data_IF_966176196640
#
_entry.id   IF_966176196640
#
_cell.length_a   1.000
_cell.length_b   1.000
_cell.length_c   1.000
_cell.angle_alpha   90.00
_cell.angle_beta   90.00
_cell.angle_gamma   90.00
#
_symmetry.space_group_name_H-M   'P 1'
#
loop_
_entity.id
_entity.type
_entity.pdbx_description
1 polymer ?
#
# COMPACT_ATOMS: atom_id res chain seq x y z
N UNK A 1 -50.19 26.40 29.42
CA UNK A 1 -48.60 27.16 29.35
C UNK A 1 -47.60 25.76 29.10
N UNK A 2 -47.10 25.89 27.58
CA UNK A 2 -46.27 24.93 27.46
C UNK A 2 -44.70 24.67 28.00
N UNK A 3 -44.57 23.44 28.36
CA UNK A 3 -42.92 23.73 28.77
C UNK A 3 -42.44 22.37 28.04
N UNK A 4 -41.39 23.30 26.91
CA UNK A 4 -40.39 22.48 25.92
C UNK A 4 -39.72 21.16 26.60
N UNK A 5 -40.09 20.38 25.86
CA UNK A 5 -38.76 19.12 25.87
C UNK A 5 -37.43 19.80 24.89
N UNK A 6 -36.79 19.99 25.76
CA UNK A 6 -35.24 19.77 25.45
C UNK A 6 -34.83 17.99 24.63
N UNK A 7 -34.42 18.50 23.31
CA UNK A 7 -34.69 17.07 22.72
C UNK A 7 -32.48 16.96 22.79
N UNK A 8 -32.11 15.81 23.39
CA UNK A 8 -30.79 15.81 23.66
C UNK A 8 -30.75 15.44 21.95
N UNK A 9 -29.19 16.48 21.47
CA UNK A 9 -28.87 16.55 20.62
C UNK A 9 -27.63 15.53 20.37
N UNK A 10 -28.37 14.55 19.16
CA UNK A 10 -27.55 13.21 18.98
C UNK A 10 -25.91 14.05 18.71
N UNK A 11 -25.02 13.90 19.65
CA UNK A 11 -23.79 14.27 18.96
C UNK A 11 -23.34 13.38 17.31
N UNK A 12 -23.35 13.75 16.81
CA UNK A 12 -22.88 12.93 15.30
C UNK A 12 -21.42 12.65 15.80
N UNK A 13 -21.71 11.13 15.54
CA UNK A 13 -20.56 9.84 15.72
C UNK A 13 -19.15 10.68 14.74
N UNK A 14 -18.40 11.28 14.33
CA UNK A 14 -17.68 11.72 13.23
C UNK A 14 -17.50 10.20 12.65
N UNK A 15 -17.62 9.57 11.48
CA UNK A 15 -17.58 8.29 11.08
C UNK A 15 -15.85 8.34 10.50
N UNK A 16 -15.36 7.40 12.35
CA UNK A 16 -14.13 7.38 11.61
C UNK A 16 -13.39 5.97 10.69
N UNK A 17 -14.40 5.61 10.17
CA UNK A 17 -14.06 4.78 8.97
C UNK A 17 -13.31 5.30 7.58
N UNK A 18 -12.06 4.58 7.20
CA UNK A 18 -11.28 5.26 5.98
C UNK A 18 -12.29 4.49 4.95
N UNK A 19 -12.61 3.45 4.77
CA UNK A 19 -12.68 2.87 3.27
C UNK A 19 -14.73 2.99 3.30
N UNK A 20 -15.38 3.95 2.21
CA UNK A 20 -16.65 3.95 2.26
C UNK A 20 -17.33 2.89 2.39
N UNK A 21 -16.89 1.34 2.76
CA UNK A 21 -17.90 0.11 2.89
C UNK A 21 -17.47 -0.68 3.82
N UNK A 22 -18.76 -1.12 4.32
CA UNK A 22 -17.93 -1.64 5.53
C UNK A 22 -17.17 -3.33 4.84
N UNK A 23 -16.62 -4.18 5.52
CA UNK A 23 -15.56 -5.42 5.02
C UNK A 23 -15.85 -6.52 6.34
N UNK A 24 -15.60 -7.47 5.61
CA UNK A 24 -15.57 -8.75 6.20
C UNK A 24 -14.33 -8.81 7.21
N UNK A 25 -14.26 -9.02 8.36
CA UNK A 25 -13.02 -9.55 9.40
C UNK A 25 -11.51 -9.88 8.30
N UNK A 26 -10.86 -9.66 8.51
CA UNK A 26 -9.71 -9.88 7.49
C UNK A 26 -9.20 -11.29 8.22
N UNK A 27 -9.73 -11.78 9.45
CA UNK A 27 -9.30 -12.61 9.98
C UNK A 27 -9.44 -13.76 9.50
N UNK A 28 -10.98 -13.59 9.26
CA UNK A 28 -12.04 -14.57 8.42
C UNK A 28 -11.32 -15.31 7.08
N UNK A 29 -10.41 -14.53 6.60
CA UNK A 29 -9.85 -14.73 5.32
C UNK A 29 -8.45 -15.09 5.18
N UNK A 30 -7.78 -14.35 6.09
CA UNK A 30 -6.10 -14.30 6.24
C UNK A 30 -6.00 -14.92 7.35
N UNK A 31 -4.62 -15.85 7.56
CA UNK A 31 -3.84 -15.65 8.61
C UNK A 31 -2.34 -14.90 8.60
N UNK A 32 -2.37 -14.14 9.70
CA UNK A 32 -1.01 -12.76 9.57
C UNK A 32 0.22 -13.84 10.28
N UNK A 33 1.22 -13.66 9.44
CA UNK A 33 2.43 -14.16 10.27
C UNK A 33 3.44 -13.10 10.31
N UNK A 34 4.60 -13.60 10.32
CA UNK A 34 5.39 -12.87 10.55
C UNK A 34 5.90 -11.38 9.77
N UNK A 35 6.34 -10.19 10.59
CA UNK A 35 6.70 -8.53 9.98
C UNK A 35 7.35 -8.86 8.86
N UNK A 36 7.50 -8.41 8.00
CA UNK A 36 8.36 -8.29 7.15
C UNK A 36 9.23 -6.56 6.83
N UNK A 37 8.04 -5.69 7.72
CA UNK A 37 8.54 -4.15 7.41
C UNK A 37 7.83 -3.38 8.21
N UNK A 38 8.34 -2.44 8.26
CA UNK A 38 7.69 -0.64 9.02
C UNK A 38 8.12 -0.02 8.04
N UNK A 39 6.64 0.59 7.27
CA UNK A 39 6.60 2.14 6.94
C UNK A 39 6.44 2.94 7.59
N UNK A 40 5.99 4.22 7.15
CA UNK A 40 5.92 5.84 7.74
C UNK A 40 4.34 5.13 8.68
N UNK A 41 3.46 4.89 7.95
CA UNK A 41 1.82 4.87 8.42
C UNK A 41 1.73 3.04 8.92
N UNK A 42 2.60 2.14 8.50
CA UNK A 42 1.93 0.93 9.33
C UNK A 42 3.40 -0.17 9.15
N UNK A 43 2.63 -1.57 9.62
CA UNK A 43 3.13 -2.71 9.59
C UNK A 43 3.22 -3.30 8.61
N UNK A 44 4.03 -4.00 7.59
CA UNK A 44 3.87 -4.79 6.48
C UNK A 44 4.24 -6.22 7.84
N UNK A 45 3.20 -7.19 7.02
CA UNK A 45 3.07 -8.42 7.86
C UNK A 45 3.23 -9.73 6.49
N UNK A 46 3.71 -10.98 6.37
CA UNK A 46 3.34 -12.18 5.73
C UNK A 46 1.88 -12.01 6.07
N UNK A 47 0.95 -12.31 4.95
CA UNK A 47 -0.15 -13.15 5.22
C UNK A 47 -0.29 -14.30 4.06
N UNK A 48 -1.15 -15.39 4.74
CA UNK A 48 -1.62 -16.30 4.53
C UNK A 48 -3.07 -16.10 3.90
N UNK A 49 -3.38 -16.80 2.48
CA UNK A 49 -4.90 -17.03 2.32
C UNK A 49 -5.33 -18.41 2.71
N UNK A 50 -6.63 -18.12 3.65
CA UNK A 50 -6.75 -19.14 4.30
C UNK A 50 -7.33 -20.57 3.34
N UNK A 51 -8.02 -19.90 1.95
CA UNK A 51 -8.75 -21.24 1.24
C UNK A 51 -7.86 -21.68 0.04
N UNK A 52 -7.24 -20.83 -0.32
CA UNK A 52 -6.05 -21.52 -1.11
C UNK A 52 -4.51 -21.30 -0.80
N UNK A 53 -4.35 -21.32 0.50
CA UNK A 53 -2.76 -21.35 1.42
C UNK A 53 -1.63 -20.62 0.23
N UNK A 54 -2.13 -19.40 -0.50
CA UNK A 54 -1.51 -18.40 -1.76
C UNK A 54 -0.75 -17.51 -0.41
N UNK A 55 0.30 -17.11 -0.53
CA UNK A 55 0.98 -15.64 -0.06
C UNK A 55 0.87 -14.12 0.00
N UNK A 56 0.94 -13.72 0.82
CA UNK A 56 0.58 -12.27 0.56
C UNK A 56 1.36 -11.52 1.43
N UNK A 57 1.01 -9.85 1.43
CA UNK A 57 1.67 -9.58 2.24
C UNK A 57 1.01 -8.15 2.57
N UNK A 58 0.73 -8.17 3.62
CA UNK A 58 -0.50 -7.35 4.61
C UNK A 58 0.19 -6.03 5.06
N UNK A 59 -0.17 -4.83 5.07
CA UNK A 59 0.31 -3.56 5.37
C UNK A 59 -1.31 -3.28 6.51
N UNK A 60 -0.60 -2.88 7.71
CA UNK A 60 -1.54 -2.88 8.78
C UNK A 60 -1.38 -1.43 9.46
N UNK A 61 -2.40 -0.57 9.13
CA UNK A 61 -2.54 1.20 9.36
C UNK A 61 -3.10 1.03 10.36
N UNK A 62 -2.43 1.17 11.85
CA UNK A 62 -3.57 2.10 13.32
C UNK A 62 -3.89 2.87 12.76
N UNK A 63 -5.38 2.76 12.87
CA UNK A 63 -6.32 4.25 12.82
C UNK A 63 -5.82 4.77 14.21
N UNK A 64 -5.23 4.45 15.28
CA UNK A 64 -4.70 5.36 16.31
C UNK A 64 -3.33 6.74 16.20
N UNK A 65 -3.04 6.15 14.70
CA UNK A 65 -1.97 7.11 14.02
C UNK A 65 -2.12 7.91 13.10
N UNK A 66 -4.24 7.92 13.04
CA UNK A 66 -4.50 9.05 12.29
C UNK A 66 -5.22 9.87 13.32
N UNK A 67 -4.71 11.41 13.35
CA UNK A 67 -4.95 12.23 14.17
C UNK A 67 -5.53 13.47 13.25
N UNK A 68 -5.61 13.45 12.24
CA UNK A 68 -6.75 14.28 11.64
C UNK A 68 -7.23 13.90 10.21
N UNK A 69 -8.38 14.54 9.63
CA UNK A 69 -9.28 13.45 8.73
C UNK A 69 -8.26 13.62 7.12
N UNK A 70 -7.11 14.45 7.16
CA UNK A 70 -6.56 14.59 6.09
C UNK A 70 -5.69 13.15 6.42
N UNK A 71 -5.13 12.62 7.68
CA UNK A 71 -4.91 11.32 7.38
C UNK A 71 -6.03 9.91 7.34
N UNK A 72 -7.04 10.22 7.03
CA UNK A 72 -7.68 9.05 6.86
C UNK A 72 -7.65 9.84 5.36
N UNK A 73 -8.18 10.57 4.53
CA UNK A 73 -7.56 10.74 3.00
C UNK A 73 -6.68 10.28 2.43
N UNK A 74 -5.78 10.58 3.31
CA UNK A 74 -4.04 9.97 2.78
C UNK A 74 -4.47 8.42 2.67
N UNK A 75 -4.52 7.59 3.72
CA UNK A 75 -4.84 6.34 3.63
C UNK A 75 -5.91 6.05 1.97
N UNK A 76 -7.15 6.64 2.18
CA UNK A 76 -7.58 6.01 1.46
C UNK A 76 -7.40 6.76 -0.30
N UNK A 77 -6.94 7.74 -0.22
CA UNK A 77 -5.90 8.07 -1.91
C UNK A 77 -4.47 7.16 -2.22
N UNK A 78 -3.92 6.44 -1.31
CA UNK A 78 -3.52 5.46 -1.30
C UNK A 78 -3.86 4.49 -1.43
N UNK A 79 -5.34 3.62 -1.26
CA UNK A 79 -6.17 2.09 -2.03
C UNK A 79 -6.39 2.99 -3.13
N UNK A 80 -6.74 3.95 -3.36
CA UNK A 80 -6.96 4.72 -4.52
C UNK A 80 -6.30 4.44 -6.01
N UNK A 81 -5.24 4.91 -5.67
CA UNK A 81 -4.09 4.89 -6.28
C UNK A 81 -3.60 3.67 -6.31
N UNK A 82 -3.15 2.90 -5.57
CA UNK A 82 -2.89 1.63 -6.19
C UNK A 82 -3.53 0.07 -6.53
N UNK A 83 -5.39 0.88 -6.66
CA UNK A 83 -6.42 -0.01 -7.28
C UNK A 83 -6.04 0.98 -9.25
N UNK A 84 -6.03 2.10 -9.26
CA UNK A 84 -5.59 2.57 -10.53
C UNK A 84 -4.83 1.97 -11.38
N UNK A 85 -3.25 1.64 -10.51
CA UNK A 85 -2.34 1.46 -11.09
C UNK A 85 -2.20 0.03 -10.96
N UNK A 86 -2.75 -0.86 -10.56
CA UNK A 86 -3.06 -2.35 -10.61
C UNK A 86 -2.81 -3.15 -11.16
N UNK A 87 -2.86 -2.67 -12.62
CA UNK A 87 -2.84 -3.64 -14.26
C UNK A 87 -1.07 -3.24 -14.35
N UNK A 88 -0.46 -2.54 -14.05
CA UNK A 88 0.63 -2.52 -14.43
C UNK A 88 1.87 -3.47 -13.73
N UNK A 89 2.29 -4.48 -14.39
CA UNK A 89 3.26 -5.01 -13.99
C UNK A 89 4.52 -4.84 -13.35
N UNK A 90 5.26 -3.98 -12.91
CA UNK A 90 6.16 -3.02 -12.19
C UNK A 90 5.59 -2.68 -10.90
N UNK A 91 4.41 -2.47 -10.94
CA UNK A 91 3.60 -1.87 -9.29
C UNK A 91 3.12 -3.47 -8.81
N UNK A 92 3.35 -3.02 -7.14
CA UNK A 92 2.57 -3.93 -6.11
C UNK A 92 1.51 -4.14 -6.67
N UNK A 93 0.08 -5.16 -7.15
CA UNK A 93 -0.73 -5.38 -7.01
C UNK A 93 -1.50 -4.98 -5.78
N UNK A 94 -2.59 -4.75 -5.47
CA UNK A 94 -3.73 -4.73 -4.33
C UNK A 94 -4.49 -5.64 -4.86
N UNK A 95 -4.21 -6.57 -3.61
CA UNK A 95 -5.48 -7.76 -3.50
C UNK A 95 -6.93 -7.32 -3.16
N UNK A 96 -6.78 -6.63 -1.86
CA UNK A 96 -8.56 -6.14 -0.85
C UNK A 96 -7.73 -4.88 0.19
N UNK A 97 -8.86 -5.00 0.79
CA UNK A 97 -8.76 -3.88 1.79
C UNK A 97 -9.56 -4.57 2.97
N UNK A 98 -9.21 -3.67 3.92
CA UNK A 98 -10.26 -4.75 5.02
C UNK A 98 -9.62 -3.46 6.18
N UNK A 99 -11.31 -3.42 7.11
CA UNK A 99 -11.26 -2.61 7.88
C UNK A 99 -11.89 -3.33 9.51
N UNK A 100 -11.14 -2.75 10.59
CA UNK A 100 -11.66 -2.92 11.84
C UNK A 100 -12.12 -1.46 12.57
N UNK A 101 -12.18 -1.95 13.68
CA UNK A 101 -12.31 -0.78 14.62
C UNK A 101 -10.75 -0.10 15.37
N UNK A 102 -9.62 -0.84 14.90
CA UNK A 102 -8.79 -0.42 15.18
C UNK A 102 -7.31 -0.30 14.39
N UNK A 103 -7.58 -0.51 13.36
CA UNK A 103 -6.56 -1.04 12.03
C UNK A 103 -7.65 -0.97 10.83
N UNK A 104 -6.92 -0.24 9.64
CA UNK A 104 -7.12 -0.79 8.12
C UNK A 104 -5.68 -1.72 7.64
N UNK A 105 -6.37 -2.27 6.77
CA UNK A 105 -5.82 -3.19 6.21
C UNK A 105 -5.20 -3.45 4.80
N UNK A 106 -4.33 -3.41 3.93
CA UNK A 106 -4.09 -3.35 2.83
C UNK A 106 -3.21 -4.94 2.22
N UNK A 107 -4.06 -5.78 1.65
CA UNK A 107 -3.74 -7.31 1.49
C UNK A 107 -3.06 -6.75 -0.02
N UNK A 108 -1.97 -6.78 -0.67
CA UNK A 108 -0.96 -7.60 -1.27
C UNK A 108 -0.13 -8.39 -1.86
N UNK A 109 0.08 -8.40 -3.24
CA UNK A 109 1.17 -9.42 -3.73
C UNK A 109 2.29 -9.24 -2.80
N UNK A 110 2.78 -10.85 -2.69
CA UNK A 110 4.34 -10.81 -1.77
C UNK A 110 5.71 -10.61 -2.77
N UNK A 111 6.28 -9.82 -2.89
CA UNK A 111 7.27 -9.57 -3.47
C UNK A 111 8.34 -10.41 -2.34
N UNK A 112 8.74 -11.37 -2.98
CA UNK A 112 9.68 -12.33 -2.32
C UNK A 112 10.84 -12.12 -2.20
N UNK A 113 11.57 -11.30 -3.13
CA UNK A 113 12.98 -11.26 -3.91
C UNK A 113 13.62 -10.34 -3.09
N UNK A 114 13.52 -9.63 -2.61
CA UNK A 114 13.66 -8.20 -1.48
C UNK A 114 13.85 -7.09 -2.05
N UNK A 115 14.79 -6.49 -1.56
CA UNK A 115 14.67 -4.72 -1.47
C UNK A 115 15.91 -4.46 -2.89
N UNK A 116 15.77 -3.97 -4.10
CA UNK A 116 16.65 -3.44 -4.80
C UNK A 116 18.05 -2.45 -4.45
N UNK A 117 18.11 -1.99 -3.38
CA UNK A 117 18.98 -1.61 -2.65
C UNK A 117 19.52 -3.17 -1.89
N UNK A 118 19.12 -3.76 -1.21
CA UNK A 118 19.71 -5.14 -0.60
C UNK A 118 20.94 -5.52 -2.03
N UNK A 119 20.38 -5.82 -2.51
CA UNK A 119 20.30 -6.64 -4.17
C UNK A 119 21.77 -5.84 -4.40
N UNK A 120 21.76 -4.03 -4.86
CA UNK A 120 22.77 -3.38 -5.05
C UNK A 120 23.59 -3.38 -4.57
N UNK A 121 24.08 -3.62 -3.16
CA UNK A 121 25.10 -4.12 -2.03
C UNK A 121 25.74 -5.53 -2.38
N UNK A 122 24.73 -6.19 -2.15
CA UNK A 122 25.13 -7.62 -2.61
C UNK A 122 25.97 -8.24 -3.49
N UNK A 123 25.64 -7.48 -4.80
CA UNK A 123 26.71 -7.66 -6.34
C UNK A 123 27.71 -6.92 -5.87
N UNK A 124 27.52 -6.07 -4.87
CA UNK A 124 29.35 -4.83 -5.19
C UNK A 124 29.48 -4.78 -6.51
N UNK A 125 29.41 -4.83 -7.45
CA UNK A 125 29.75 -3.69 -8.95
C UNK A 125 28.46 -4.39 -9.85
N UNK A 126 28.13 -3.30 -10.09
CA UNK A 126 26.95 -3.13 -11.52
C UNK A 126 27.80 -2.52 -12.82
N UNK A 127 27.70 -3.29 -13.92
CA UNK A 127 28.19 -2.63 -14.97
C UNK A 127 27.35 -1.93 -15.07
N UNK A 128 27.57 -0.67 -16.22
CA UNK A 128 26.16 0.10 -16.97
C UNK A 128 25.12 -0.43 -17.64
N UNK A 129 25.62 -1.30 -18.22
CA UNK A 129 24.66 -2.27 -18.77
C UNK A 129 23.60 -2.47 -17.78
N UNK A 130 24.05 -2.91 -16.56
CA UNK A 130 22.49 -3.91 -16.17
C UNK A 130 22.59 -2.55 -14.93
N UNK A 131 22.70 -1.77 -14.76
CA UNK A 131 22.43 -0.05 -14.27
C UNK A 131 21.05 0.00 -15.17
N UNK A 132 21.59 0.49 -16.29
CA UNK A 132 20.74 0.71 -17.71
C UNK A 132 19.45 0.14 -17.48
N UNK A 133 19.54 -1.39 -17.45
CA UNK A 133 18.71 -1.92 -16.99
C UNK A 133 17.54 -1.89 -16.22
N UNK A 134 18.03 -1.91 -15.09
CA UNK A 134 17.14 -1.36 -13.64
C UNK A 134 16.62 0.30 -13.81
N UNK A 135 17.59 1.05 -14.02
CA UNK A 135 16.74 2.48 -14.63
C UNK A 135 15.56 2.37 -15.23
N UNK A 136 16.01 1.36 -16.43
CA UNK A 136 14.52 1.74 -18.19
C UNK A 136 13.46 0.96 -17.06
N UNK A 137 13.56 0.28 -16.06
CA UNK A 137 12.33 -0.26 -15.20
C UNK A 137 11.74 0.79 -14.28
N UNK A 138 13.09 1.57 -13.48
CA UNK A 138 12.53 2.67 -12.69
C UNK A 138 11.93 3.10 -13.74
N UNK A 139 11.99 4.43 -14.76
CA UNK A 139 11.74 5.19 -15.40
C UNK A 139 10.45 4.85 -15.94
N UNK A 140 10.00 3.04 -16.19
CA UNK A 140 8.67 2.83 -17.23
C UNK A 140 7.72 2.80 -16.12
N UNK A 141 8.06 2.32 -14.51
CA UNK A 141 7.07 2.86 -13.22
C UNK A 141 6.95 4.56 -13.69
N UNK A 142 7.45 5.37 -13.98
CA UNK A 142 7.31 6.68 -14.02
C UNK A 142 6.31 7.45 -14.56
N UNK A 143 6.90 6.54 -15.85
CA UNK A 143 5.92 7.06 -17.08
C UNK A 143 4.14 6.53 -16.97
N UNK A 144 4.28 4.99 -16.25
CA UNK A 144 3.21 4.49 -15.97
C UNK A 144 2.39 5.28 -14.57
N UNK A 145 3.21 5.86 -14.26
CA UNK A 145 2.47 6.64 -12.78
C UNK A 145 1.39 7.67 -13.33
N UNK A 146 2.76 8.65 -14.24
CA UNK A 146 2.16 9.68 -14.71
C UNK A 146 1.24 9.45 -15.81
N UNK A 147 1.60 8.47 -17.00
CA UNK A 147 0.13 8.83 -17.50
C UNK A 147 -1.42 8.45 -17.41
N UNK A 148 -1.24 8.51 -15.84
CA UNK A 148 -2.72 7.84 -15.27
C UNK A 148 -2.93 8.79 -14.51
N UNK A 149 -2.09 10.18 -14.18
CA UNK A 149 -2.18 11.18 -13.56
C UNK A 149 -1.56 10.92 -11.78
N UNK A 150 -0.71 9.90 -11.80
CA UNK A 150 -0.23 10.07 -10.25
C UNK A 150 1.25 10.16 -10.41
N UNK A 151 1.24 10.87 -9.11
CA UNK A 151 2.77 11.75 -8.75
C UNK A 151 3.40 10.83 -7.47
N UNK A 152 4.29 9.59 -7.37
CA UNK A 152 4.92 8.74 -6.50
C UNK A 152 5.56 9.39 -4.98
N UNK A 153 6.26 11.03 -5.38
CA UNK A 153 6.61 11.54 -4.64
C UNK A 153 7.48 10.85 -3.38
N UNK A 154 7.83 9.15 -3.37
CA UNK A 154 8.49 8.91 -2.61
C UNK A 154 9.71 7.82 -3.54
N UNK A 155 10.45 7.70 -4.45
CA UNK A 155 11.08 7.13 -5.59
C UNK A 155 12.16 7.16 -4.72
N UNK A 156 12.48 5.82 -3.88
CA UNK A 156 13.94 5.40 -3.82
C UNK A 156 14.12 4.18 -3.59
N UNK A 157 15.68 3.29 -3.48
CA UNK A 157 15.72 2.07 -3.76
C UNK A 157 14.99 1.26 -2.78
N UNK A 158 14.60 1.57 -1.43
CA UNK A 158 13.69 0.82 -0.71
C UNK A 158 12.14 0.76 -1.01
N UNK A 159 12.01 1.59 -1.96
CA UNK A 159 10.73 1.27 -2.30
C UNK A 159 10.20 0.00 -3.80
N UNK A 160 11.38 -0.38 -4.12
CA UNK A 160 11.52 -1.02 -5.41
C UNK A 160 11.98 -2.82 -5.12
N UNK A 161 10.96 -3.64 -4.96
CA UNK A 161 10.74 -5.04 -4.13
C UNK A 161 11.13 -5.61 -5.70
N UNK A 162 11.79 -7.09 -5.33
CA UNK A 162 11.72 -7.99 -6.39
C UNK A 162 10.16 -8.91 -6.06
N UNK A 163 9.91 -9.61 -7.17
CA UNK A 163 8.63 -10.60 -7.00
C UNK A 163 9.51 -11.86 -6.17
N UNK A 164 10.18 -12.51 -6.98
CA UNK A 164 11.04 -13.65 -6.24
C UNK A 164 12.08 -13.71 -6.05
N UNK A 165 13.33 -14.52 -5.50
CA UNK A 165 14.86 -14.50 -5.18
C UNK A 165 15.60 -14.40 -6.62
N UNK A 166 14.83 -14.82 -7.28
CA UNK A 166 15.41 -15.75 -8.85
C UNK A 166 16.28 -14.32 -9.60
N UNK A 167 17.54 -14.12 -10.95
CA UNK A 167 18.21 -13.58 -11.21
C UNK A 167 17.11 -12.84 -12.57
N UNK A 168 15.97 -13.61 -12.82
CA UNK A 168 15.26 -12.98 -13.71
C UNK A 168 13.68 -12.58 -13.58
N UNK A 169 14.09 -12.06 -11.48
CA UNK A 169 13.13 -11.84 -10.94
C UNK A 169 12.37 -10.48 -11.58
N UNK A 170 11.14 -9.85 -11.58
CA UNK A 170 10.56 -8.80 -11.99
C UNK A 170 10.75 -8.05 -10.47
N UNK A 171 11.02 -6.84 -11.14
CA UNK A 171 11.08 -5.80 -9.98
C UNK A 171 9.66 -4.73 -10.17
N UNK A 172 9.49 -4.59 -8.84
CA UNK A 172 7.95 -3.79 -9.01
C UNK A 172 8.03 -2.66 -7.70
N UNK A 173 7.52 -1.36 -8.01
CA UNK A 173 7.11 -0.39 -7.12
C UNK A 173 6.24 -0.80 -5.85
N UNK A 174 6.57 0.06 -4.92
CA UNK A 174 5.23 0.21 -3.74
C UNK A 174 6.03 1.14 -2.95
N UNK A 175 4.89 1.30 -1.78
CA UNK A 175 4.33 2.08 -0.61
C UNK A 175 4.24 3.59 -1.24
N UNK A 176 2.74 3.66 -1.83
CA UNK A 176 1.73 5.06 -2.56
C UNK A 176 1.72 5.59 -1.23
N UNK A 177 2.42 5.76 -0.09
CA UNK A 177 1.38 6.40 0.73
C UNK A 177 1.45 7.78 0.80
N UNK A 178 2.86 8.03 0.20
CA UNK A 178 2.72 9.76 -0.07
C UNK A 178 2.51 10.43 -1.84
N UNK A 179 1.82 9.12 -2.22
CA UNK A 179 1.25 9.39 -3.76
C UNK A 179 0.43 10.71 -3.51
N UNK A 180 0.31 11.25 -4.80
CA UNK A 180 -0.78 11.85 -5.34
C UNK A 180 -1.53 11.62 -6.34
N UNK A 181 -2.87 11.99 -6.60
CA UNK A 181 -3.46 12.21 -7.70
C UNK A 181 -2.81 14.17 -8.60
N UNK A 182 -2.76 13.81 -9.94
CA UNK A 182 -2.45 15.58 -10.38
C UNK A 182 -3.30 15.71 -11.90
N UNK A 183 -3.61 16.43 -12.12
CA UNK A 183 -3.77 17.02 -13.80
C UNK A 183 -2.28 17.42 -14.07
N UNK A 184 -2.66 16.89 -15.09
CA UNK A 184 -1.41 17.80 -16.45
C UNK A 184 -1.91 19.18 -16.70
N UNK A 185 -0.96 20.14 -16.66
CA UNK A 185 -1.05 21.15 -16.67
C UNK A 185 -1.13 21.43 -18.88
#
# INVERSE_FOLDING_TARGET
MQKQTFGSSKASSKCTAVLPYQTPRLRDHYLLGKKLGQGQFGTTYLCTHKSSGKLYACKSIPKRKLLCQEDYDDVWREIQIMHHLSEHPNVVQIQGTYEDSVFVHLVMELCAGGELFDRIIKKGHYSEREAAKLIKTIVGVVEACHSLGVMHRDLKPENFLFDTPGEDAQMKATDFGLSVFYKPG
#
